data_IF_910426719689
#
_entry.id   IF_910426719689
#
_cell.length_a   1.000
_cell.length_b   1.000
_cell.length_c   1.000
_cell.angle_alpha   90.00
_cell.angle_beta   90.00
_cell.angle_gamma   90.00
#
_symmetry.space_group_name_H-M   'P 1'
#
loop_
_entity.id
_entity.type
_entity.pdbx_description
1 polymer ?
#
# COMPACT_ATOMS: atom_id res chain seq x y z
N UNK A 1 3.26 -11.70 -3.37
CA UNK A 1 1.88 -12.04 -3.60
C UNK A 1 1.04 -11.60 -1.81
N UNK A 2 0.09 -11.46 -2.73
CA UNK A 2 -1.19 -10.81 -1.31
C UNK A 2 -2.40 -11.05 -1.22
N UNK A 3 -2.25 -12.22 -0.10
CA UNK A 3 -3.62 -12.90 0.31
C UNK A 3 -4.72 -12.38 1.16
N UNK A 4 -5.86 -11.72 0.46
CA UNK A 4 -6.38 -10.97 0.96
C UNK A 4 -7.71 -11.78 2.15
N UNK A 5 -7.64 -12.80 2.21
CA UNK A 5 -8.89 -13.69 2.71
C UNK A 5 -7.97 -14.40 4.03
N UNK A 6 -6.38 -14.73 3.41
CA UNK A 6 -5.75 -15.07 4.92
C UNK A 6 -4.90 -13.93 6.23
N UNK A 7 -5.19 -12.53 5.27
CA UNK A 7 -4.26 -11.38 5.36
C UNK A 7 -2.51 -11.88 5.38
N UNK A 8 -1.80 -12.72 4.11
CA UNK A 8 -0.83 -13.23 3.88
C UNK A 8 -0.38 -12.17 3.20
N UNK A 9 1.01 -11.92 3.68
CA UNK A 9 2.06 -11.30 2.29
C UNK A 9 3.12 -12.18 2.18
N UNK A 10 3.78 -11.89 1.26
CA UNK A 10 4.54 -12.73 0.63
C UNK A 10 5.62 -11.72 -0.20
N UNK A 11 6.92 -11.51 0.01
CA UNK A 11 7.69 -11.09 -0.61
C UNK A 11 9.30 -11.89 -1.29
N UNK A 12 9.36 -11.90 -2.31
CA UNK A 12 10.45 -13.23 -2.67
C UNK A 12 10.44 -14.49 -1.69
N UNK A 13 8.91 -14.83 -1.78
CA UNK A 13 8.96 -16.14 -0.90
C UNK A 13 8.85 -15.86 0.39
N UNK A 14 9.45 -14.89 0.90
CA UNK A 14 9.35 -14.35 2.35
C UNK A 14 8.60 -14.07 2.77
N UNK A 15 8.02 -14.27 4.30
CA UNK A 15 7.05 -13.91 4.65
C UNK A 15 6.86 -12.18 5.25
N UNK A 16 5.81 -11.45 4.82
CA UNK A 16 6.18 -10.24 5.52
C UNK A 16 4.52 -9.68 6.87
N UNK A 17 5.35 -9.66 7.91
CA UNK A 17 3.59 -9.09 9.05
C UNK A 17 3.77 -8.19 8.72
N UNK A 18 2.48 -7.53 8.62
CA UNK A 18 1.64 -6.49 8.10
C UNK A 18 0.22 -6.93 8.99
N UNK A 19 -0.09 -5.22 9.62
CA UNK A 19 -1.22 -5.44 10.12
C UNK A 19 -2.02 -5.55 9.03
N UNK A 20 -3.44 -5.49 9.42
CA UNK A 20 -4.95 -5.49 8.50
C UNK A 20 -5.16 -4.39 7.56
N UNK A 21 -4.91 -3.18 8.48
CA UNK A 21 -4.98 -2.47 8.04
C UNK A 21 -3.79 -2.09 6.31
N UNK A 22 -2.57 -2.47 7.00
CA UNK A 22 -1.25 -2.32 5.90
C UNK A 22 -1.64 -3.25 5.11
N UNK A 23 -2.25 -4.48 5.09
CA UNK A 23 -2.52 -5.42 3.92
C UNK A 23 -3.48 -4.88 3.12
N UNK A 24 -4.89 -4.04 3.86
CA UNK A 24 -5.90 -3.80 3.06
C UNK A 24 -4.98 -2.49 1.75
N UNK A 25 -4.28 -2.07 2.59
CA UNK A 25 -3.26 -0.54 1.55
C UNK A 25 -2.69 -1.09 0.44
N UNK A 26 -1.93 -2.14 0.73
CA UNK A 26 -1.30 -2.54 -0.46
C UNK A 26 -1.87 -3.01 -1.05
N UNK A 27 -2.75 -3.80 -0.80
CA UNK A 27 -3.65 -5.08 -1.66
C UNK A 27 -4.70 -4.12 -2.59
N UNK A 28 -5.06 -2.68 -2.23
CA UNK A 28 -5.70 -1.71 -3.28
C UNK A 28 -5.04 -1.32 -3.77
N UNK A 29 -3.60 -0.17 -3.35
CA UNK A 29 -3.01 -0.01 -3.75
C UNK A 29 -2.57 -0.79 -5.42
N UNK A 30 -1.59 -1.91 -5.07
CA UNK A 30 -1.84 -3.20 -6.06
C UNK A 30 -2.66 -3.36 -7.23
N UNK A 31 -3.71 -4.01 -6.46
CA UNK A 31 -4.77 -4.28 -7.33
C UNK A 31 -5.35 -3.29 -8.67
N UNK A 32 -4.97 -2.11 -7.61
CA UNK A 32 -5.19 -0.90 -8.76
C UNK A 32 -4.02 0.10 -9.15
N UNK A 33 -2.92 -0.95 -9.66
CA UNK A 33 -1.49 -0.42 -10.09
C UNK A 33 -1.72 0.70 -10.84
N UNK A 34 -0.72 1.95 -11.10
CA UNK A 34 -0.70 3.02 -11.57
C UNK A 34 -1.98 4.24 -11.59
N UNK A 35 -3.16 3.44 -10.53
CA UNK A 35 -4.29 4.54 -10.00
C UNK A 35 -3.69 5.17 -8.90
N UNK A 36 -3.80 6.73 -8.75
CA UNK A 36 -3.44 7.59 -8.08
C UNK A 36 -4.50 7.72 -7.27
N UNK A 37 -4.39 7.57 -5.65
CA UNK A 37 -5.64 7.40 -4.94
C UNK A 37 -5.03 8.52 -3.75
N UNK A 38 -5.97 9.49 -3.96
CA UNK A 38 -5.76 10.73 -3.00
C UNK A 38 -5.80 10.23 -1.44
N UNK A 39 -5.96 10.84 -0.43
CA UNK A 39 -5.31 9.96 1.41
C UNK A 39 -6.81 9.87 1.33
N UNK A 40 -7.93 10.92 1.09
CA UNK A 40 -9.34 10.73 1.25
C UNK A 40 -10.22 9.39 0.52
N UNK A 41 -9.66 9.03 -0.26
CA UNK A 41 -10.17 8.12 -1.40
C UNK A 41 -9.54 6.85 -0.23
N UNK A 42 -8.33 6.73 -0.25
CA UNK A 42 -7.74 5.35 0.89
C UNK A 42 -8.62 5.76 2.08
N UNK A 43 -8.32 6.94 2.66
CA UNK A 43 -9.66 6.68 3.94
C UNK A 43 -10.88 5.82 3.72
N UNK A 44 -11.78 6.59 2.86
CA UNK A 44 -12.60 5.78 2.63
C UNK A 44 -12.77 4.18 2.02
N UNK A 45 -12.24 3.88 1.27
CA UNK A 45 -12.13 3.02 1.13
C UNK A 45 -11.64 1.70 1.89
N UNK A 46 -10.59 2.20 3.01
CA UNK A 46 -10.13 1.37 4.16
C UNK A 46 -10.97 1.62 5.24
N UNK A 47 -10.89 2.88 6.03
CA UNK A 47 -11.48 3.14 7.20
C UNK A 47 -13.31 3.16 7.34
N UNK A 48 -13.54 3.82 5.90
CA UNK A 48 -15.18 3.60 5.46
C UNK A 48 -15.73 5.13 6.14
N UNK A 49 -16.91 5.27 5.35
CA UNK A 49 -17.10 6.61 5.72
C UNK A 49 -17.19 7.32 7.22
N UNK A 50 -17.89 6.50 8.28
CA UNK A 50 -17.64 6.72 9.34
C UNK A 50 -16.59 6.89 10.47
N UNK A 51 -15.22 6.67 9.68
CA UNK A 51 -14.16 7.07 10.18
C UNK A 51 -14.07 8.92 10.36
N UNK A 52 -13.85 9.07 11.48
CA UNK A 52 -13.99 10.91 11.76
C UNK A 52 -12.64 11.36 12.21
N UNK A 53 -11.71 10.17 11.64
CA UNK A 53 -10.44 10.39 12.18
C UNK A 53 -9.34 11.52 10.84
N UNK A 54 -8.46 12.34 10.66
CA UNK A 54 -7.74 12.60 10.29
C UNK A 54 -7.06 12.23 8.79
N UNK A 55 -7.21 12.13 8.05
CA UNK A 55 -6.49 11.84 6.53
C UNK A 55 -4.82 11.41 6.67
N UNK A 56 -4.18 12.66 7.65
CA UNK A 56 -3.27 12.06 7.96
C UNK A 56 -2.87 10.62 8.31
N UNK A 57 -3.76 9.99 8.95
CA UNK A 57 -4.04 8.44 9.26
C UNK A 57 -3.07 7.55 8.29
N UNK A 58 -3.51 7.55 7.38
CA UNK A 58 -3.40 7.34 5.86
C UNK A 58 -1.22 6.94 5.74
N UNK A 59 -1.09 8.83 5.71
CA UNK A 59 0.38 8.71 5.57
C UNK A 59 1.38 8.14 6.14
N UNK A 60 0.74 8.20 8.03
CA UNK A 60 1.43 7.33 8.70
C UNK A 60 1.43 6.00 8.62
N UNK A 61 0.29 5.36 8.23
CA UNK A 61 -0.19 3.88 7.59
C UNK A 61 1.00 3.28 6.45
N UNK A 62 1.05 4.60 5.69
CA UNK A 62 2.01 3.99 4.37
C UNK A 62 3.67 4.15 4.86
N UNK A 63 3.98 4.99 5.80
CA UNK A 63 5.54 5.10 6.46
C UNK A 63 5.41 4.01 6.93
N UNK A 64 4.84 3.54 7.38
CA UNK A 64 5.13 2.13 8.28
C UNK A 64 5.02 0.76 7.48
N UNK A 65 3.66 1.19 6.36
CA UNK A 65 3.86 0.24 5.31
C UNK A 65 5.24 -0.23 4.39
N UNK A 66 5.68 1.29 3.85
CA UNK A 66 6.73 1.03 3.40
C UNK A 66 8.20 0.80 4.27
N UNK A 67 8.19 1.02 5.58
CA UNK A 67 9.08 0.44 6.17
C UNK A 67 9.33 -0.94 6.11
N UNK A 68 8.16 -1.27 6.41
CA UNK A 68 8.53 -3.45 6.34
C UNK A 68 8.31 -4.01 5.21
N UNK A 69 8.02 -3.29 3.90
CA UNK A 69 8.12 -3.78 2.91
C UNK A 69 9.65 -3.75 2.17
N UNK A 70 10.35 -2.66 2.73
CA UNK A 70 11.37 -2.38 2.09
C UNK A 70 12.63 -2.73 2.76
N UNK A 71 12.12 -4.00 4.10
CA UNK A 71 13.31 -4.85 4.14
C UNK A 71 13.59 -6.17 3.50
N UNK A 72 12.99 -5.86 2.45
CA UNK A 72 12.78 -7.40 1.63
C UNK A 72 13.15 -6.49 -0.19
N UNK A 73 13.60 -7.27 -0.91
CA UNK A 73 13.72 -6.43 -2.37
C UNK A 73 12.66 -6.81 -2.62
N UNK A 74 12.02 -5.83 -3.63
CA UNK A 74 11.19 -6.12 -4.65
C UNK A 74 11.28 -4.72 -5.40
N UNK A 75 12.18 -4.46 -6.65
CA UNK A 75 12.61 -3.89 -7.38
C UNK A 75 11.89 -3.84 -8.59
N UNK A 76 10.81 -4.83 -8.36
CA UNK A 76 9.63 -4.79 -9.64
C UNK A 76 8.33 -3.65 -9.77
N UNK A 77 8.22 -3.15 -7.85
CA UNK A 77 7.32 -2.48 -7.86
C UNK A 77 7.69 -1.63 -6.78
N UNK A 78 7.05 -0.49 -6.12
CA UNK A 78 7.40 0.46 -5.29
C UNK A 78 5.65 1.35 -5.26
N UNK A 79 5.50 1.66 -3.87
CA UNK A 79 4.90 2.89 -3.19
C UNK A 79 4.95 4.58 -3.88
N UNK A 80 4.28 5.03 -4.81
CA UNK A 80 5.23 6.17 -4.78
C UNK A 80 4.52 7.21 -3.88
N UNK A 81 5.14 8.27 -3.30
CA UNK A 81 4.36 9.63 -3.54
C UNK A 81 4.08 10.15 -4.89
N UNK A 82 2.56 10.82 -4.65
CA UNK A 82 2.73 11.84 -5.60
C UNK A 82 2.26 13.08 -5.04
N UNK A 83 3.21 13.90 -4.88
CA UNK A 83 2.97 14.86 -4.21
C UNK A 83 2.16 15.69 -4.41
N UNK A 84 1.20 16.24 -3.43
CA UNK A 84 0.50 17.06 -3.55
C UNK A 84 -1.50 16.56 -4.02
N UNK A 85 -1.17 15.16 -3.74
CA UNK A 85 -2.46 14.11 -4.69
C UNK A 85 -2.16 12.99 -3.99
N UNK A 86 -1.77 12.15 -3.30
CA UNK A 86 -1.83 10.88 -2.40
C UNK A 86 -0.15 10.10 -3.01
N UNK A 87 -1.61 8.81 -3.71
CA UNK A 87 -0.42 7.26 -3.76
C UNK A 87 -0.75 6.93 -4.47
N UNK A 88 0.48 6.07 -5.25
CA UNK A 88 0.36 5.30 -6.41
C UNK A 88 1.37 3.94 -6.10
N UNK A 89 0.59 2.70 -6.67
CA UNK A 89 1.34 1.65 -6.79
C UNK A 89 2.05 1.82 -8.26
N UNK A 90 3.46 1.31 -8.18
CA UNK A 90 4.23 1.33 -9.82
C UNK A 90 4.47 0.25 -9.62
N UNK A 91 4.24 -0.60 -10.53
CA UNK A 91 5.40 -1.65 -11.54
C UNK A 91 6.40 -1.36 -12.24
N UNK A 92 7.26 -1.36 -12.07
CA UNK A 92 8.51 -1.15 -13.16
C UNK A 92 8.87 -2.19 -14.03
N UNK A 93 8.61 -1.55 -15.40
CA UNK A 93 9.39 -2.65 -16.16
C UNK A 93 10.37 -3.00 -16.06
N UNK A 94 11.29 -4.44 -16.61
CA UNK A 94 12.70 -4.08 -16.35
C UNK A 94 12.82 -4.07 -18.16
N UNK A 95 13.76 -2.81 -18.14
CA UNK A 95 14.40 -2.24 -19.10
C UNK A 95 15.19 -3.72 -19.88
N UNK A 96 14.79 -3.36 -21.38
CA UNK A 96 15.28 -4.30 -22.08
C UNK A 96 16.91 -4.89 -22.41
#
# INVERSE_FOLDING_TARGET
MIDLDKYLVTIGGADVTLTKKEVELLWTLAKNSSKVFSRENLLDSIWGYDYFGDSRTVDSHIKRLRAKVDKFEHEEWEIKTIWGVGYRFEEKEHAQ
#
